data_IF_003449169974
#
_entry.id   IF_003449169974
#
_cell.length_a   1.000
_cell.length_b   1.000
_cell.length_c   1.000
_cell.angle_alpha   90.00
_cell.angle_beta   90.00
_cell.angle_gamma   90.00
#
_symmetry.space_group_name_H-M   'P 1'
#
loop_
_entity.id
_entity.type
_entity.pdbx_description
1 polymer ?
#
# COMPACT_ATOMS: atom_id res chain seq x y z
N UNK A 1 -28.13 -12.50 19.50
CA UNK A 1 -27.76 -12.16 19.94
C UNK A 1 -27.89 -10.83 18.10
N UNK A 2 -27.50 -9.28 18.78
CA UNK A 2 -27.06 -8.92 17.88
C UNK A 2 -25.69 -8.63 17.35
N UNK A 3 -25.25 -8.74 15.87
CA UNK A 3 -23.69 -9.04 15.52
C UNK A 3 -22.92 -8.46 16.42
N UNK A 4 -22.33 -8.87 16.66
CA UNK A 4 -21.05 -8.50 18.07
C UNK A 4 -19.75 -8.07 17.35
N UNK A 5 -20.09 -6.59 17.57
CA UNK A 5 -19.09 -5.59 16.63
C UNK A 5 -17.67 -5.83 17.10
N UNK A 6 -17.67 -6.10 18.49
CA UNK A 6 -16.09 -6.35 19.13
C UNK A 6 -15.57 -7.47 18.36
N UNK A 7 -15.96 -9.01 18.32
CA UNK A 7 -15.05 -9.81 18.10
C UNK A 7 -14.93 -10.01 16.19
N UNK A 8 -16.07 -9.12 15.42
CA UNK A 8 -15.57 -8.81 14.07
C UNK A 8 -14.74 -7.81 13.81
N UNK A 9 -14.28 -6.78 14.98
CA UNK A 9 -13.08 -5.80 14.68
C UNK A 9 -12.12 -6.47 15.19
N UNK A 10 -12.24 -7.07 15.66
CA UNK A 10 -11.30 -7.96 16.72
C UNK A 10 -10.33 -8.60 15.20
N UNK A 11 -11.10 -9.51 14.64
CA UNK A 11 -10.61 -10.28 13.75
C UNK A 11 -10.07 -9.58 12.04
N UNK A 12 -10.94 -8.17 11.97
CA UNK A 12 -10.45 -7.27 10.89
C UNK A 12 -9.18 -6.58 11.48
N UNK A 13 -8.75 -6.15 12.79
CA UNK A 13 -8.28 -5.36 12.85
C UNK A 13 -6.55 -6.60 12.81
N UNK A 14 -6.82 -7.59 13.24
CA UNK A 14 -6.29 -8.89 13.17
C UNK A 14 -5.03 -9.54 11.72
N UNK A 15 -5.99 -9.23 10.88
CA UNK A 15 -6.19 -8.90 9.18
C UNK A 15 -5.13 -8.12 9.26
N UNK A 16 -5.26 -6.68 9.40
CA UNK A 16 -5.19 -5.76 8.87
C UNK A 16 -3.44 -5.48 9.37
N UNK A 17 -3.28 -5.65 10.42
CA UNK A 17 -2.09 -6.11 11.16
C UNK A 17 -1.32 -6.82 10.64
N UNK A 18 -1.68 -8.08 10.18
CA UNK A 18 -0.86 -8.92 9.43
C UNK A 18 -0.56 -8.39 7.72
N UNK A 19 -1.60 -7.89 7.24
CA UNK A 19 -1.72 -7.64 5.73
C UNK A 19 0.09 -6.41 5.89
N UNK A 20 -0.07 -5.45 6.90
CA UNK A 20 0.89 -4.47 6.73
C UNK A 20 1.80 -5.15 6.75
N UNK A 21 2.01 -6.23 7.45
CA UNK A 21 3.39 -6.69 7.94
C UNK A 21 3.59 -7.49 6.91
N UNK A 22 3.33 -8.63 5.75
CA UNK A 22 3.68 -8.62 4.96
C UNK A 22 3.83 -7.47 3.60
N UNK A 23 3.04 -6.49 4.04
CA UNK A 23 3.20 -5.35 2.70
C UNK A 23 4.14 -4.93 2.85
N UNK A 24 5.01 -4.83 4.49
CA UNK A 24 6.07 -4.41 4.46
C UNK A 24 7.28 -5.42 4.05
N UNK A 25 6.97 -6.61 4.36
CA UNK A 25 8.20 -7.54 4.04
C UNK A 25 8.03 -7.58 2.37
N UNK A 26 7.53 -7.96 1.54
CA UNK A 26 6.64 -7.94 0.40
C UNK A 26 8.19 -6.53 -0.30
N UNK A 27 7.38 -5.71 0.35
CA UNK A 27 8.29 -4.14 -0.28
C UNK A 27 9.74 -4.53 0.11
N UNK A 28 10.36 -5.33 1.56
CA UNK A 28 11.53 -5.04 1.36
C UNK A 28 11.64 -6.02 0.73
N UNK A 29 11.65 -7.13 0.51
CA UNK A 29 12.31 -8.17 -0.91
C UNK A 29 12.58 -7.52 -2.05
N UNK A 30 10.96 -6.86 -2.28
CA UNK A 30 11.94 -6.31 -3.44
C UNK A 30 12.32 -4.69 -3.17
N UNK A 31 13.25 -4.60 -2.44
CA UNK A 31 14.59 -3.86 -2.03
C UNK A 31 13.66 -2.26 -2.08
N UNK A 32 12.18 -2.02 -1.53
CA UNK A 32 12.20 -0.75 -0.84
C UNK A 32 12.75 -0.43 0.37
N UNK A 33 14.00 0.31 0.32
CA UNK A 33 14.65 0.73 0.81
C UNK A 33 14.78 2.02 1.51
N UNK A 34 14.80 2.23 2.50
CA UNK A 34 15.77 3.74 3.02
C UNK A 34 17.22 3.73 2.47
N UNK A 35 17.25 5.26 1.81
CA UNK A 35 18.62 5.39 0.92
C UNK A 35 19.29 5.84 2.72
N UNK A 36 20.48 5.81 2.62
CA UNK A 36 21.38 5.81 3.53
C UNK A 36 21.19 7.61 3.80
N UNK A 37 21.48 8.91 2.43
CA UNK A 37 21.48 10.09 2.20
C UNK A 37 19.74 10.54 2.37
N UNK A 38 18.75 9.56 2.39
CA UNK A 38 17.53 10.34 2.15
C UNK A 38 17.52 11.30 3.52
N UNK A 39 16.50 12.33 3.33
CA UNK A 39 16.15 13.93 4.42
C UNK A 39 15.21 13.31 5.25
N UNK A 40 14.27 11.72 5.28
CA UNK A 40 13.46 11.28 6.04
C UNK A 40 14.62 10.55 7.48
N UNK A 41 13.97 10.66 8.62
CA UNK A 41 14.65 10.26 9.80
C UNK A 41 14.20 8.79 9.65
N UNK A 42 13.54 8.45 9.41
CA UNK A 42 12.85 6.85 8.91
C UNK A 42 12.05 6.10 7.68
N UNK A 43 12.60 4.57 7.79
CA UNK A 43 12.26 3.50 6.66
C UNK A 43 11.00 3.87 5.79
N UNK A 44 10.90 3.96 4.75
CA UNK A 44 9.80 4.23 4.04
C UNK A 44 8.37 3.65 4.59
N UNK A 45 8.76 2.12 3.96
CA UNK A 45 8.05 0.36 4.43
C UNK A 45 7.72 1.23 5.85
N UNK A 46 8.30 1.31 7.43
CA UNK A 46 8.17 1.33 8.35
C UNK A 46 6.56 2.53 8.92
N UNK A 47 6.80 3.32 8.48
CA UNK A 47 5.92 4.28 8.08
C UNK A 47 4.50 4.13 7.97
N UNK A 48 3.99 3.16 7.24
CA UNK A 48 2.82 2.38 6.83
C UNK A 48 2.44 2.22 7.78
N UNK A 49 0.99 2.37 8.16
CA UNK A 49 0.23 2.51 9.33
C UNK A 49 -1.06 1.99 9.05
N UNK A 50 -2.06 0.67 9.31
CA UNK A 50 -3.11 0.25 9.40
C UNK A 50 -3.91 1.08 10.43
N UNK A 51 -4.90 2.10 9.87
CA UNK A 51 -6.26 2.43 10.19
C UNK A 51 -7.61 2.09 9.74
N UNK A 52 -8.52 2.42 11.06
CA UNK A 52 -9.97 1.89 10.27
C UNK A 52 -10.93 2.87 10.24
N UNK A 53 -11.99 2.26 9.40
CA UNK A 53 -13.07 3.20 9.78
C UNK A 53 -14.46 2.46 10.33
N UNK A 54 -15.14 2.94 10.56
CA UNK A 54 -16.53 1.90 11.23
C UNK A 54 -17.83 2.80 10.72
N UNK A 55 -18.75 1.63 10.69
CA UNK A 55 -20.01 2.38 10.28
C UNK A 55 -20.88 3.53 11.35
N UNK A 56 -21.62 3.31 11.46
CA UNK A 56 -22.82 3.71 12.81
C UNK A 56 -23.12 2.94 13.74
N UNK A 57 -22.84 1.52 13.25
CA UNK A 57 -23.64 0.72 14.19
C UNK A 57 -21.90 0.15 14.42
N UNK A 58 -21.02 0.71 14.33
CA UNK A 58 -19.81 0.05 14.92
C UNK A 58 -18.64 -0.77 14.18
N UNK A 59 -19.27 -1.41 13.18
CA UNK A 59 -18.59 -2.03 12.71
C UNK A 59 -17.11 -1.52 11.72
N UNK A 60 -16.65 -2.37 11.54
CA UNK A 60 -15.18 -1.77 10.45
C UNK A 60 -15.81 -2.21 8.91
N UNK A 61 -15.96 -0.66 8.46
CA UNK A 61 -16.28 -0.72 7.39
C UNK A 61 -15.43 -0.71 6.00
N UNK A 62 -14.19 -0.10 6.69
CA UNK A 62 -12.75 -0.09 5.65
C UNK A 62 -11.56 0.15 6.43
N UNK A 63 -10.54 -0.59 6.18
CA UNK A 63 -9.08 -0.61 6.03
C UNK A 63 -8.80 0.30 5.29
N UNK A 64 -7.42 0.82 5.98
CA UNK A 64 -6.74 2.39 5.46
C UNK A 64 -5.19 1.89 5.39
N UNK A 65 -4.69 1.19 4.66
CA UNK A 65 -2.88 1.34 4.99
C UNK A 65 -2.60 3.11 4.52
N UNK A 66 -2.31 3.75 5.42
CA UNK A 66 -2.26 5.15 5.36
C UNK A 66 -0.48 5.34 4.99
N UNK A 67 -0.21 6.32 4.89
CA UNK A 67 1.27 6.93 4.72
C UNK A 67 2.13 6.00 3.88
N UNK A 68 1.40 5.74 2.52
CA UNK A 68 2.10 5.20 1.48
C UNK A 68 2.63 6.75 0.88
N UNK A 69 4.19 6.66 1.09
CA UNK A 69 4.97 8.12 0.68
C UNK A 69 4.55 7.78 -0.86
N UNK A 70 4.32 8.95 -1.81
CA UNK A 70 4.17 9.39 -3.07
C UNK A 70 5.12 8.26 -3.76
N UNK A 71 6.51 8.76 -2.75
CA UNK A 71 7.92 7.97 -3.47
C UNK A 71 7.91 6.49 -3.75
N UNK A 72 6.86 6.20 -3.27
CA UNK A 72 6.90 4.68 -3.06
C UNK A 72 5.38 4.02 -4.32
N UNK A 73 5.02 5.09 -4.85
CA UNK A 73 4.16 4.50 -6.09
C UNK A 73 4.92 4.63 -7.29
N UNK A 74 5.95 5.47 -7.37
CA UNK A 74 6.51 5.44 -8.54
C UNK A 74 7.37 4.45 -9.11
N UNK A 75 8.04 3.35 -7.73
CA UNK A 75 8.11 2.53 -7.97
C UNK A 75 7.59 1.37 -9.02
N UNK A 76 6.24 1.70 -9.00
CA UNK A 76 4.83 0.69 -9.86
C UNK A 76 4.98 1.09 -11.34
N UNK A 77 5.42 2.20 -11.44
CA UNK A 77 5.30 3.22 -12.83
C UNK A 77 6.47 3.40 -14.21
N UNK A 78 7.83 2.73 -13.43
CA UNK A 78 8.92 2.76 -14.92
C UNK A 78 9.56 4.09 -14.34
N UNK A 79 9.37 4.96 -13.45
CA UNK A 79 9.71 6.19 -13.79
C UNK A 79 10.86 6.30 -12.59
N UNK A 80 12.09 6.35 -13.88
CA UNK A 80 13.45 6.07 -13.55
C UNK A 80 14.33 7.79 -13.36
N UNK A 81 15.31 7.87 -12.63
CA UNK A 81 16.26 9.30 -13.03
C UNK A 81 16.78 8.76 -14.00
N UNK A 82 16.91 9.88 -14.85
CA UNK A 82 17.40 9.64 -16.22
C UNK A 82 16.75 9.19 -17.22
N UNK A 83 15.03 8.84 -17.12
CA UNK A 83 14.22 8.36 -18.09
C UNK A 83 13.21 9.33 -18.48
N UNK A 84 12.86 10.09 -17.41
CA UNK A 84 12.12 11.55 -17.80
C UNK A 84 12.18 13.00 -18.15
N UNK A 85 12.88 13.02 -19.33
CA UNK A 85 13.15 14.08 -19.74
C UNK A 85 12.59 14.56 -20.94
N UNK A 86 11.61 15.55 -21.31
CA UNK A 86 11.42 15.88 -22.92
C UNK A 86 12.48 16.70 -23.35
N UNK A 87 12.87 16.63 -24.45
CA UNK A 87 13.81 17.41 -25.02
C UNK A 87 14.19 18.84 -24.67
N UNK A 88 15.44 19.35 -24.16
CA UNK A 88 15.40 20.71 -24.09
C UNK A 88 14.86 21.25 -22.61
N UNK A 89 14.02 20.44 -21.88
CA UNK A 89 13.92 20.73 -20.10
C UNK A 89 15.39 21.30 -19.73
N UNK A 90 14.92 22.26 -18.98
CA UNK A 90 15.99 22.95 -17.89
C UNK A 90 15.32 23.40 -16.56
N UNK A 91 16.18 23.06 -15.27
CA UNK A 91 15.84 22.91 -14.35
C UNK A 91 16.79 23.61 -13.09
N UNK A 92 16.66 24.32 -11.93
CA UNK A 92 17.69 24.92 -11.11
C UNK A 92 17.55 23.96 -9.94
N UNK A 93 18.65 23.50 -9.31
CA UNK A 93 18.80 22.29 -8.29
C UNK A 93 18.91 23.38 -7.17
N UNK A 94 18.34 22.81 -6.32
CA UNK A 94 18.70 23.43 -4.53
C UNK A 94 19.62 24.10 -4.16
N UNK A 95 20.80 23.65 -4.86
CA UNK A 95 21.71 24.80 -5.16
C UNK A 95 22.26 26.13 -5.87
N UNK A 96 21.35 26.31 -6.67
CA UNK A 96 20.93 26.88 -7.49
C UNK A 96 21.63 26.85 -9.03
N UNK A 97 22.62 25.67 -9.11
CA UNK A 97 23.18 25.18 -10.40
C UNK A 97 21.79 24.53 -11.71
N UNK A 98 22.03 25.78 -12.85
CA UNK A 98 21.56 24.85 -13.67
C UNK A 98 21.49 23.85 -14.38
N UNK A 99 20.94 23.21 -14.45
CA UNK A 99 21.04 21.75 -14.90
C UNK A 99 19.86 21.57 -16.31
N UNK A 100 20.49 20.55 -16.80
CA UNK A 100 19.72 20.59 -18.40
C UNK A 100 19.42 18.78 -18.77
N UNK A 101 18.16 18.49 -19.28
CA UNK A 101 18.19 17.19 -19.45
C UNK A 101 19.43 16.55 -20.55
N UNK A 102 19.61 15.52 -19.87
CA UNK A 102 21.00 14.65 -20.14
C UNK A 102 20.31 14.37 -21.75
N UNK A 103 20.95 14.28 -22.57
CA UNK A 103 20.59 13.83 -23.98
C UNK A 103 20.46 12.13 -24.03
N UNK A 104 21.44 11.62 -23.10
CA UNK A 104 21.06 9.81 -23.60
C UNK A 104 20.19 9.32 -22.71
N UNK A 105 19.26 10.60 -21.85
CA UNK A 105 17.90 9.92 -21.32
C UNK A 105 16.60 10.35 -22.01
N UNK A 106 16.59 10.64 -23.06
CA UNK A 106 15.32 10.92 -24.07
C UNK A 106 15.13 10.09 -25.16
N UNK A 107 13.86 10.01 -25.27
CA UNK A 107 13.43 8.73 -25.71
C UNK A 107 12.97 7.11 -25.02
N UNK A 108 13.55 7.83 -23.56
CA UNK A 108 13.42 6.24 -22.55
C UNK A 108 12.19 6.55 -21.73
N UNK A 109 11.42 7.63 -21.73
CA UNK A 109 9.92 7.34 -20.81
C UNK A 109 9.19 6.18 -21.03
N UNK A 110 8.48 5.40 -20.97
CA UNK A 110 8.28 3.89 -20.80
C UNK A 110 9.15 3.03 -20.95
N UNK A 111 10.28 2.84 -21.44
CA UNK A 111 11.27 1.75 -21.91
C UNK A 111 11.69 1.39 -20.57
N UNK A 112 11.30 1.28 -19.35
CA UNK A 112 11.60 0.31 -18.33
C UNK A 112 12.76 0.40 -17.53
N UNK A 113 13.67 1.21 -17.46
CA UNK A 113 14.87 0.81 -17.01
C UNK A 113 14.59 0.41 -15.52
N UNK A 114 13.72 0.40 -14.63
CA UNK A 114 13.16 0.31 -13.21
C UNK A 114 11.90 -0.70 -13.27
N UNK A 115 12.38 -1.76 -12.85
CA UNK A 115 11.29 -3.06 -12.74
C UNK A 115 9.79 -2.23 -11.63
N UNK A 116 9.44 -2.59 -12.42
CA UNK A 116 7.88 -2.27 -11.43
C UNK A 116 7.94 -2.97 -10.24
N UNK A 117 7.71 -2.53 -9.15
CA UNK A 117 7.41 -3.42 -7.49
C UNK A 117 6.37 -3.48 -6.86
N UNK A 118 5.40 -4.55 -7.49
CA UNK A 118 4.23 -4.86 -7.55
C UNK A 118 4.26 -5.07 -5.64
N UNK A 119 4.56 -4.44 -4.60
CA UNK A 119 4.39 -4.83 -3.29
C UNK A 119 3.11 -4.78 -3.27
N UNK A 120 2.67 -3.96 -3.08
CA UNK A 120 0.86 -3.52 -2.88
C UNK A 120 -0.13 -5.08 -3.24
N UNK A 121 -0.07 -5.03 -4.71
CA UNK A 121 -0.93 -5.94 -5.81
C UNK A 121 -0.39 -7.17 -4.66
N UNK A 122 0.69 -7.62 -5.00
CA UNK A 122 1.44 -8.41 -4.37
C UNK A 122 0.94 -9.08 -3.24
N UNK A 123 0.86 -8.22 -1.99
CA UNK A 123 0.18 -8.53 -0.96
C UNK A 123 -1.30 -8.88 -0.93
N UNK A 124 -2.17 -7.78 -1.65
CA UNK A 124 -3.56 -7.80 -1.35
C UNK A 124 -3.87 -8.85 -2.38
N UNK A 125 -3.51 -9.46 -3.28
CA UNK A 125 -3.87 -10.36 -4.44
C UNK A 125 -3.40 -11.89 -3.76
N UNK A 126 -2.24 -11.93 -2.56
CA UNK A 126 -2.07 -13.52 -1.69
C UNK A 126 -2.33 -13.87 -1.07
N UNK A 127 -2.20 -14.96 -0.77
CA UNK A 127 -2.97 -15.84 0.11
C UNK A 127 -3.96 -15.09 1.10
N UNK A 128 -3.02 -14.28 1.69
CA UNK A 128 -3.71 -13.60 3.12
C UNK A 128 -3.98 -12.22 2.74
N UNK A 129 -4.48 -12.07 1.22
CA UNK A 129 -4.55 -10.63 0.92
C UNK A 129 -6.69 -10.91 1.09
N UNK A 130 -6.66 -9.89 0.10
CA UNK A 130 -8.01 -9.42 0.38
C UNK A 130 -9.09 -10.36 0.65
N UNK A 131 -8.97 -11.80 0.29
CA UNK A 131 -9.68 -13.15 -0.02
C UNK A 131 -10.07 -13.40 1.30
N UNK A 132 -8.83 -13.84 2.40
CA UNK A 132 -8.73 -13.85 3.29
C UNK A 132 -9.73 -12.90 4.47
N UNK A 133 -10.05 -11.55 4.15
CA UNK A 133 -10.56 -10.61 4.37
C UNK A 133 -11.62 -10.67 4.48
N UNK A 134 -12.16 -11.07 3.56
CA UNK A 134 -13.92 -11.60 2.46
C UNK A 134 -14.21 -12.98 3.56
N UNK A 135 -13.08 -14.09 3.80
CA UNK A 135 -13.82 -14.86 4.70
C UNK A 135 -14.17 -14.63 5.96
N UNK A 136 -13.20 -13.65 6.23
CA UNK A 136 -13.54 -13.05 7.99
C UNK A 136 -14.61 -12.39 7.77
N UNK A 137 -15.50 -11.75 7.20
CA UNK A 137 -16.62 -10.82 6.88
C UNK A 137 -17.78 -11.81 6.58
N UNK A 138 -17.61 -13.19 5.53
CA UNK A 138 -18.15 -13.81 5.24
C UNK A 138 -18.54 -14.72 6.74
N UNK A 139 -17.85 -15.37 7.30
CA UNK A 139 -17.93 -16.21 8.76
C UNK A 139 -18.87 -15.74 9.63
N UNK A 140 -18.90 -14.18 9.94
CA UNK A 140 -19.50 -13.43 11.27
C UNK A 140 -20.73 -12.81 10.38
N UNK A 141 -20.89 -12.69 9.44
CA UNK A 141 -22.31 -12.40 8.46
C UNK A 141 -22.95 -13.62 8.69
N UNK A 142 -23.00 -14.68 8.36
CA UNK A 142 -23.43 -16.05 8.51
C UNK A 142 -23.74 -16.13 9.90
N UNK A 143 -22.71 -16.20 10.93
CA UNK A 143 -23.11 -16.64 12.42
C UNK A 143 -24.31 -15.19 12.66
N UNK A 144 -24.22 -14.26 12.06
CA UNK A 144 -25.10 -13.30 12.45
C UNK A 144 -26.97 -13.70 11.56
N UNK A 145 -26.51 -14.35 10.90
CA UNK A 145 -27.86 -15.08 10.25
C UNK A 145 -28.79 -16.65 10.72
N UNK A 146 -27.32 -17.22 10.68
CA UNK A 146 -27.82 -18.53 11.56
C UNK A 146 -28.27 -17.97 13.15
N UNK A 147 -27.94 -17.08 13.66
CA UNK A 147 -28.69 -16.55 15.45
C UNK A 147 -30.11 -15.96 15.19
N UNK A 148 -30.56 -15.54 13.98
CA UNK A 148 -31.80 -15.38 13.73
C UNK A 148 -32.32 -15.83 13.07
N UNK A 149 -32.47 -17.35 12.71
CA UNK A 149 -32.91 -18.10 11.81
C UNK A 149 -34.27 -18.72 13.23
N UNK A 150 -35.19 -18.25 13.02
CA UNK A 150 -36.67 -18.33 14.18
C UNK A 150 -36.83 -19.86 13.39
N UNK A 151 -36.98 -21.25 13.58
CA UNK A 151 -37.80 -22.05 13.25
C UNK A 151 -39.64 -21.61 14.26
N UNK A 152 -40.28 -21.48 13.10
CA UNK A 152 -41.92 -21.79 13.39
C UNK A 152 -42.34 -22.64 14.29
#
# INVERSE_FOLDING_TARGET
MALNADKYNEAVKAWGSTARTQLQATGTAMSITHRANSPSKGESLKKIKDKYGSDNAGFINKVIFSTINRSLIYTSAGAGKGRGGNKGSRWIDKYGSRKSTNAGSLGKAGTGGRTAKPFIDTTLNGSNGVEALADIVAIHQVDAIIENIYVK
#
